data_IF_139629174210
#
_entry.id   IF_139629174210
#
_cell.length_a   1.000
_cell.length_b   1.000
_cell.length_c   1.000
_cell.angle_alpha   90.00
_cell.angle_beta   90.00
_cell.angle_gamma   90.00
#
_symmetry.space_group_name_H-M   'P 1'
#
loop_
_entity.id
_entity.type
_entity.pdbx_description
1 polymer ?
#
# COMPACT_ATOMS: atom_id res chain seq x y z
N UNK A 1 -23.12 20.06 1.83
CA UNK A 1 -23.76 18.44 2.87
C UNK A 1 -22.93 18.18 2.35
N UNK A 2 -22.20 17.73 3.96
CA UNK A 2 -21.03 17.59 4.66
C UNK A 2 -21.10 15.28 4.44
N UNK A 3 -21.18 14.65 4.20
CA UNK A 3 -20.92 13.10 4.00
C UNK A 3 -19.43 12.93 5.08
N UNK A 4 -18.91 13.45 5.91
CA UNK A 4 -17.56 12.97 6.25
C UNK A 4 -18.50 11.74 7.14
N UNK A 5 -18.33 10.19 6.54
CA UNK A 5 -18.40 9.21 7.17
C UNK A 5 -17.20 9.37 8.28
N UNK A 6 -18.05 9.52 9.38
CA UNK A 6 -17.50 9.64 10.70
C UNK A 6 -17.09 8.11 10.58
N UNK A 7 -15.86 7.58 10.90
CA UNK A 7 -14.89 6.34 10.89
C UNK A 7 -14.55 6.29 12.73
N UNK A 8 -15.82 5.85 13.32
CA UNK A 8 -16.48 5.40 14.34
C UNK A 8 -15.38 4.91 15.15
N UNK A 9 -13.91 5.84 15.82
CA UNK A 9 -12.98 5.14 16.10
C UNK A 9 -12.74 4.81 17.55
N UNK A 10 -12.70 3.91 18.32
CA UNK A 10 -12.53 3.33 19.97
C UNK A 10 -10.94 3.12 19.94
N UNK A 11 -10.06 4.77 20.22
CA UNK A 11 -8.69 5.12 19.94
C UNK A 11 -8.46 5.63 21.72
N UNK A 12 -7.85 5.18 22.47
CA UNK A 12 -7.33 5.55 23.63
C UNK A 12 -5.92 5.43 23.44
N UNK A 13 -5.00 5.89 24.63
CA UNK A 13 -3.58 6.75 24.44
C UNK A 13 -2.92 5.44 24.20
N UNK A 14 -3.03 4.01 24.72
CA UNK A 14 -2.60 2.97 24.67
C UNK A 14 -3.00 2.08 23.22
N UNK A 15 -3.90 2.78 22.08
CA UNK A 15 -3.71 2.12 21.34
C UNK A 15 -2.73 2.15 19.99
N UNK A 16 -2.75 1.64 18.82
CA UNK A 16 -1.16 1.77 18.11
C UNK A 16 -2.01 1.16 16.66
N UNK A 17 -1.80 2.71 15.94
CA UNK A 17 -2.35 2.05 14.86
C UNK A 17 -1.29 2.06 13.32
N UNK A 18 -2.20 0.91 12.72
CA UNK A 18 -1.07 0.35 11.75
C UNK A 18 -1.83 1.14 10.65
N UNK A 19 -1.43 1.39 9.29
CA UNK A 19 -1.81 1.91 8.46
C UNK A 19 -1.30 0.92 7.18
N UNK A 20 -1.96 0.54 6.23
CA UNK A 20 -1.43 0.15 4.72
C UNK A 20 -1.17 1.85 4.07
N UNK A 21 -1.07 1.68 3.02
CA UNK A 21 -0.52 2.87 2.05
C UNK A 21 -0.90 2.69 0.94
N UNK A 22 -0.92 1.65 -0.06
CA UNK A 22 -1.13 1.59 -1.55
C UNK A 22 -3.04 1.36 -1.77
N UNK A 23 -3.62 2.33 -1.98
CA UNK A 23 -5.23 2.32 -2.07
C UNK A 23 -5.79 2.64 -0.74
N UNK A 24 -5.24 2.50 0.45
CA UNK A 24 -5.86 2.97 2.34
C UNK A 24 -5.24 4.41 1.97
N UNK A 25 -4.10 4.64 2.53
CA UNK A 25 -3.74 5.89 3.06
C UNK A 25 -3.34 6.93 1.66
N UNK A 26 -2.88 6.48 0.21
CA UNK A 26 -2.76 7.08 -0.30
C UNK A 26 -3.39 6.12 -1.81
N UNK A 27 -4.36 6.54 -2.52
CA UNK A 27 -4.79 6.33 -3.90
C UNK A 27 -3.33 5.93 -5.08
N UNK A 28 -2.65 5.14 -5.28
CA UNK A 28 -1.40 4.96 -6.52
C UNK A 28 -2.17 4.36 -7.10
N UNK A 29 -2.87 3.74 -7.56
CA UNK A 29 -3.41 2.60 -8.78
C UNK A 29 -3.56 3.89 -10.22
N UNK A 30 -3.30 5.24 -10.26
CA UNK A 30 -3.28 5.47 -11.77
C UNK A 30 -1.57 6.03 -11.72
N UNK A 31 -1.04 6.46 -10.70
CA UNK A 31 0.48 6.25 -11.14
C UNK A 31 0.94 5.20 -11.37
N UNK A 32 0.83 3.89 -10.75
CA UNK A 32 1.15 2.91 -10.60
C UNK A 32 0.65 2.01 -12.31
N UNK A 33 0.03 2.54 -12.45
CA UNK A 33 -0.75 1.97 -14.20
C UNK A 33 0.11 2.83 -15.37
N UNK A 34 0.38 4.41 -14.83
CA UNK A 34 1.12 5.03 -16.16
C UNK A 34 2.11 4.27 -16.11
N UNK A 35 3.25 3.95 -14.67
CA UNK A 35 4.55 3.92 -14.51
C UNK A 35 4.55 2.40 -15.51
N UNK A 36 4.15 1.05 -15.28
CA UNK A 36 3.78 0.44 -16.22
C UNK A 36 3.46 0.41 -17.38
N UNK A 37 2.75 1.56 -18.27
CA UNK A 37 2.37 1.82 -19.72
C UNK A 37 3.58 1.81 -20.27
N UNK A 38 4.40 3.02 -19.23
CA UNK A 38 6.10 3.56 -20.04
C UNK A 38 6.71 2.24 -19.93
N UNK A 39 6.62 1.60 -19.30
CA UNK A 39 7.75 -0.23 -19.02
C UNK A 39 7.24 -0.83 -20.21
N UNK A 40 5.84 -1.06 -20.18
CA UNK A 40 5.21 -1.85 -21.30
C UNK A 40 5.96 -1.43 -22.80
N UNK A 41 5.78 -0.12 -23.02
CA UNK A 41 5.93 0.31 -24.10
C UNK A 41 7.57 0.34 -24.31
N UNK A 42 7.64 0.88 -23.48
CA UNK A 42 10.00 0.59 -23.58
C UNK A 42 10.58 -0.97 -24.26
N UNK A 43 9.72 -1.77 -23.11
CA UNK A 43 10.24 -3.36 -23.74
C UNK A 43 9.83 -3.98 -24.29
N UNK A 44 8.30 -3.80 -24.59
CA UNK A 44 7.75 -4.30 -26.13
C UNK A 44 7.93 -3.21 -27.08
N UNK A 45 8.62 -2.42 -27.54
CA UNK A 45 8.75 -1.40 -28.19
C UNK A 45 7.46 -0.98 -29.02
N UNK A 46 6.83 -0.54 -28.06
CA UNK A 46 5.29 -0.26 -28.76
C UNK A 46 4.30 -1.25 -29.35
N UNK A 47 4.38 -2.37 -29.13
CA UNK A 47 4.05 -3.59 -29.52
C UNK A 47 2.63 -3.80 -29.09
N UNK A 48 2.53 -2.93 -27.22
CA UNK A 48 1.54 -3.56 -26.66
C UNK A 48 0.96 -2.11 -26.22
N UNK A 49 -0.57 -2.25 -26.52
CA UNK A 49 -1.32 -1.24 -25.34
C UNK A 49 -2.13 -1.25 -24.47
N UNK A 50 -1.91 -0.80 -23.31
CA UNK A 50 -3.04 -1.20 -22.08
C UNK A 50 -3.65 -0.15 -22.26
N UNK A 51 -4.98 -0.17 -21.59
CA UNK A 51 -5.90 0.63 -20.75
C UNK A 51 -6.32 0.69 -19.50
N UNK A 52 -6.22 2.12 -18.92
CA UNK A 52 -6.78 1.87 -17.97
C UNK A 52 -8.23 1.38 -17.35
N UNK A 53 -8.26 0.86 -16.17
CA UNK A 53 -9.51 0.44 -15.77
C UNK A 53 -9.42 1.14 -14.58
N UNK A 54 -10.41 2.37 -14.13
CA UNK A 54 -10.78 2.38 -13.09
C UNK A 54 -11.28 1.45 -11.77
N UNK A 55 -10.48 1.45 -10.69
CA UNK A 55 -10.95 0.69 -10.26
C UNK A 55 -10.83 -0.82 -9.90
N UNK A 56 -9.77 -1.29 -10.75
CA UNK A 56 -9.25 -2.01 -11.33
C UNK A 56 -7.59 -1.60 -11.22
N UNK A 57 -6.79 -2.50 -9.70
CA UNK A 57 -5.60 -2.24 -9.91
C UNK A 57 -4.69 -3.15 -10.62
N UNK A 58 -3.81 -2.14 -11.43
CA UNK A 58 -2.70 -2.62 -12.69
C UNK A 58 -1.75 -3.35 -11.67
N UNK A 59 -1.11 -4.78 -11.84
CA UNK A 59 -0.47 -5.71 -10.86
C UNK A 59 0.40 -6.34 -11.78
N UNK A 60 1.13 -7.65 -11.45
CA UNK A 60 2.11 -8.66 -12.17
C UNK A 60 0.93 -9.63 -12.46
N UNK A 61 0.03 -9.76 -11.85
CA UNK A 61 -0.97 -10.59 -12.22
C UNK A 61 -1.90 -10.40 -13.29
N UNK A 62 -2.16 -8.75 -13.49
CA UNK A 62 -2.70 -7.98 -14.72
C UNK A 62 -2.48 -7.95 -15.84
N UNK A 63 -1.06 -7.56 -15.60
CA UNK A 63 0.29 -7.87 -17.00
C UNK A 63 0.65 -8.85 -17.34
N UNK A 64 0.96 -10.12 -16.66
CA UNK A 64 0.53 -11.66 -17.58
C UNK A 64 -0.35 -11.58 -17.67
N UNK A 65 -1.63 -11.36 -18.35
CA UNK A 65 -2.75 -11.19 -18.13
C UNK A 65 -3.01 -10.25 -19.67
N UNK A 66 -2.53 -9.40 -19.41
CA UNK A 66 -2.86 -8.25 -20.98
C UNK A 66 -1.70 -8.39 -22.10
N UNK A 67 -0.53 -8.68 -21.36
CA UNK A 67 0.76 -8.50 -22.36
C UNK A 67 1.00 -10.16 -23.18
N UNK A 68 0.89 -10.29 -24.45
CA UNK A 68 0.62 -11.45 -24.99
C UNK A 68 2.22 -12.21 -25.25
N UNK A 69 2.89 -13.02 -25.11
CA UNK A 69 3.98 -13.82 -25.31
C UNK A 69 4.83 -12.94 -24.05
N UNK A 70 4.52 -12.85 -22.97
CA UNK A 70 5.44 -11.98 -22.08
C UNK A 70 6.56 -13.20 -21.65
N UNK A 71 7.85 -12.82 -21.89
CA UNK A 71 9.05 -14.15 -21.19
C UNK A 71 9.26 -13.43 -20.04
N UNK A 72 9.74 -14.59 -19.33
CA UNK A 72 10.67 -14.40 -17.59
C UNK A 72 11.90 -12.99 -17.80
N UNK A 73 12.20 -12.79 -18.67
CA UNK A 73 12.87 -11.36 -19.11
C UNK A 73 12.91 -10.20 -19.44
N UNK A 74 11.49 -10.51 -20.16
CA UNK A 74 10.66 -8.76 -20.08
C UNK A 74 9.89 -8.87 -19.10
N UNK A 75 9.23 -9.68 -18.63
CA UNK A 75 8.81 -9.42 -17.27
C UNK A 75 9.41 -8.80 -16.11
N UNK A 76 10.84 -9.05 -15.82
CA UNK A 76 11.73 -8.98 -14.99
C UNK A 76 12.18 -7.44 -15.53
N UNK A 77 12.50 -6.83 -16.33
CA UNK A 77 12.92 -6.02 -16.97
C UNK A 77 11.64 -4.84 -17.07
N UNK A 78 10.04 -5.33 -17.16
CA UNK A 78 9.16 -4.20 -17.39
C UNK A 78 8.94 -3.94 -15.61
N UNK A 79 9.20 -4.72 -14.72
CA UNK A 79 8.82 -4.43 -13.55
C UNK A 79 10.87 -3.57 -12.64
N UNK A 80 11.22 -3.84 -13.47
CA UNK A 80 12.57 -2.74 -13.23
C UNK A 80 12.52 -1.54 -13.68
N UNK A 81 11.65 -1.37 -14.91
CA UNK A 81 11.57 0.06 -15.60
C UNK A 81 10.08 1.49 -14.81
N UNK A 82 9.18 -0.17 -14.47
CA UNK A 82 8.26 0.24 -13.55
C UNK A 82 8.80 1.00 -12.11
N UNK A 83 9.49 0.45 -11.25
CA UNK A 83 10.09 0.99 -10.79
C UNK A 83 10.49 2.12 -10.71
N UNK A 84 11.34 2.71 -11.88
CA UNK A 84 12.66 3.34 -12.17
C UNK A 84 11.37 4.72 -12.55
N UNK A 85 10.16 4.87 -13.38
CA UNK A 85 9.11 5.36 -13.96
C UNK A 85 8.03 5.97 -12.71
N UNK A 86 7.74 5.02 -11.91
CA UNK A 86 7.11 5.52 -10.99
C UNK A 86 7.31 7.17 -10.07
N UNK A 87 8.40 7.63 -9.90
CA UNK A 87 8.44 9.15 -9.11
C UNK A 87 8.77 9.88 -10.14
N UNK A 88 8.23 9.62 -12.05
CA UNK A 88 7.59 10.43 -13.06
C UNK A 88 6.26 10.90 -12.20
N UNK A 89 5.58 9.75 -12.52
CA UNK A 89 4.20 10.06 -11.81
C UNK A 89 3.73 10.22 -10.33
N UNK A 90 4.52 10.91 -9.32
CA UNK A 90 3.57 10.86 -7.61
C UNK A 90 3.00 12.17 -7.89
N UNK A 91 2.78 13.07 -8.99
CA UNK A 91 1.99 14.39 -8.96
C UNK A 91 0.37 13.49 -9.73
N UNK A 92 0.14 11.95 -9.84
CA UNK A 92 -1.21 11.30 -10.15
C UNK A 92 -1.33 10.60 -8.72
N UNK A 93 -0.56 9.92 -8.05
CA UNK A 93 -1.25 10.21 -6.41
C UNK A 93 -2.26 10.48 -5.62
N UNK A 94 -3.15 10.75 -5.02
CA UNK A 94 -4.12 11.15 -4.32
C UNK A 94 -3.63 10.77 -2.98
N UNK A 95 -3.95 11.29 -1.69
CA UNK A 95 -4.61 11.25 -0.48
C UNK A 95 -5.67 10.91 -0.23
N UNK A 96 -5.76 9.52 0.34
CA UNK A 96 -7.06 9.44 0.94
C UNK A 96 -7.34 10.37 2.32
N UNK A 97 -8.27 11.32 2.10
CA UNK A 97 -8.40 12.34 2.98
C UNK A 97 -8.86 11.72 4.70
N UNK A 98 -9.73 11.61 4.60
CA UNK A 98 -10.55 11.19 5.66
C UNK A 98 -8.87 9.86 6.25
N UNK A 99 -8.21 9.18 5.49
CA UNK A 99 -7.18 8.30 6.63
C UNK A 99 -6.35 9.35 6.66
N UNK A 100 -5.36 10.25 6.30
CA UNK A 100 -4.82 11.27 6.36
C UNK A 100 -4.82 12.27 7.45
N UNK A 101 -6.03 12.39 7.73
CA UNK A 101 -6.69 13.17 8.96
C UNK A 101 -6.16 12.38 10.27
N UNK A 102 -6.82 11.06 9.91
CA UNK A 102 -7.00 10.60 11.14
C UNK A 102 -4.97 10.23 11.71
N UNK A 103 -4.34 10.00 10.90
CA UNK A 103 -2.58 9.48 10.89
C UNK A 103 -2.19 11.07 11.10
N UNK A 104 -2.63 12.18 10.89
CA UNK A 104 -2.25 13.43 11.18
C UNK A 104 -2.52 13.83 12.72
N UNK A 105 -4.20 13.48 12.79
CA UNK A 105 -4.37 14.01 14.17
C UNK A 105 -3.09 12.48 15.08
N UNK A 106 -3.83 11.31 15.40
CA UNK A 106 -3.24 10.61 16.11
C UNK A 106 -1.71 9.85 16.29
N UNK A 107 -1.17 10.62 14.87
CA UNK A 107 0.27 10.72 15.25
C UNK A 107 1.67 11.34 16.17
N UNK A 108 0.53 12.53 16.77
CA UNK A 108 1.05 13.39 18.02
C UNK A 108 0.56 12.24 19.39
N UNK A 109 0.01 11.93 19.25
CA UNK A 109 -0.70 11.15 20.60
C UNK A 109 -0.47 9.41 20.73
N UNK A 110 -0.49 8.71 19.91
CA UNK A 110 -0.53 7.10 19.28
C UNK A 110 0.38 6.74 18.71
N UNK A 111 1.10 5.77 18.99
CA UNK A 111 2.15 5.01 18.15
C UNK A 111 1.99 4.72 16.30
N UNK A 112 2.13 5.25 15.98
CA UNK A 112 1.69 5.11 13.91
C UNK A 112 2.58 4.49 13.20
N UNK A 113 2.26 3.25 12.82
CA UNK A 113 2.89 2.67 12.16
C UNK A 113 2.68 2.72 10.89
N UNK A 114 3.45 2.43 9.69
CA UNK A 114 3.70 1.70 8.13
C UNK A 114 3.31 0.63 8.25
N UNK A 115 2.54 -0.56 7.49
CA UNK A 115 2.40 -1.56 7.20
C UNK A 115 2.06 -2.34 6.11
N UNK A 116 2.75 -2.66 5.11
CA UNK A 116 2.42 -2.16 3.88
C UNK A 116 3.51 -3.15 3.12
N UNK A 117 2.99 -3.67 2.23
CA UNK A 117 3.68 -4.88 1.00
C UNK A 117 4.31 -3.88 -0.20
N UNK A 118 4.50 -2.15 -0.26
CA UNK A 118 5.17 -1.68 -1.00
C UNK A 118 6.67 -2.16 -0.88
N UNK A 119 7.29 -1.88 -2.11
CA UNK A 119 8.88 -1.84 -1.51
C UNK A 119 9.20 -0.33 -1.00
N UNK A 120 10.36 -0.70 -0.12
CA UNK A 120 10.98 0.50 0.88
C UNK A 120 10.83 1.94 0.37
N UNK A 121 12.05 1.77 -1.28
CA UNK A 121 11.87 3.31 -2.01
C UNK A 121 10.63 3.97 -2.66
N UNK A 122 10.30 2.91 -3.56
CA UNK A 122 8.25 3.46 -3.63
C UNK A 122 8.01 4.05 -2.77
N UNK A 123 7.75 3.48 -1.07
CA UNK A 123 6.88 3.93 0.01
C UNK A 123 7.73 5.09 0.71
N UNK A 124 8.52 4.85 0.83
CA UNK A 124 9.47 6.73 1.07
C UNK A 124 9.50 7.85 0.51
N UNK A 125 9.28 7.90 -0.72
CA UNK A 125 9.48 8.84 -1.73
C UNK A 125 7.83 8.89 -1.87
N UNK A 126 6.95 8.48 -1.80
CA UNK A 126 5.46 8.45 -1.51
C UNK A 126 5.26 9.64 -0.72
N UNK A 127 5.31 8.63 0.38
CA UNK A 127 5.28 9.32 1.89
C UNK A 127 5.87 10.93 1.92
N UNK A 128 6.98 11.10 1.33
CA UNK A 128 7.79 12.16 1.18
C UNK A 128 6.82 13.05 0.65
N UNK A 129 6.74 12.88 -0.43
CA UNK A 129 6.04 13.24 -1.20
C UNK A 129 4.66 14.45 -0.74
N UNK A 130 4.02 13.63 -0.37
CA UNK A 130 2.63 13.47 0.43
C UNK A 130 3.04 14.40 1.89
N UNK A 131 4.12 14.54 2.13
CA UNK A 131 4.30 15.00 3.80
C UNK A 131 4.02 14.72 4.80
N UNK A 132 4.02 13.04 4.81
CA UNK A 132 3.41 12.33 5.36
C UNK A 132 4.70 10.75 6.64
N UNK A 133 5.96 11.19 6.03
CA UNK A 133 7.07 10.32 6.12
C UNK A 133 7.26 10.79 8.02
N UNK A 134 7.30 11.49 8.52
CA UNK A 134 7.40 12.32 9.63
C UNK A 134 6.23 11.98 10.95
N UNK A 135 5.35 11.53 10.29
CA UNK A 135 3.89 10.55 10.78
C UNK A 135 3.96 9.35 11.29
N UNK A 136 5.12 8.64 10.99
CA UNK A 136 4.90 6.93 11.28
C UNK A 136 6.24 7.29 12.27
N UNK A 137 6.31 6.07 13.52
CA UNK A 137 7.10 6.08 14.27
C UNK A 137 8.26 4.53 13.87
N UNK A 138 7.11 3.84 12.97
CA UNK A 138 7.76 2.60 12.67
C UNK A 138 7.32 2.21 11.42
N UNK A 139 8.18 1.43 10.47
CA UNK A 139 8.00 1.53 8.98
C UNK A 139 8.25 -0.56 8.87
N UNK A 140 6.92 -1.15 8.39
CA UNK A 140 7.22 -2.41 7.36
C UNK A 140 7.08 -2.23 6.58
N UNK A 141 7.69 -2.62 5.24
CA UNK A 141 7.66 -2.53 4.18
C UNK A 141 7.85 -4.27 3.55
N UNK A 142 7.56 -4.25 2.17
CA UNK A 142 7.50 -5.73 1.79
C UNK A 142 9.13 -6.78 2.11
N UNK A 143 8.92 -7.42 2.55
CA UNK A 143 10.26 -8.06 2.52
C UNK A 143 10.18 -8.98 1.30
N UNK A 144 11.24 -9.41 0.71
CA UNK A 144 11.17 -10.87 -0.37
C UNK A 144 11.79 -11.82 0.21
N UNK A 145 11.81 -12.26 0.43
CA UNK A 145 11.47 -14.09 1.37
C UNK A 145 12.39 -14.14 0.25
N UNK A 146 13.56 -15.00 -0.09
CA UNK A 146 14.24 -15.94 -1.07
C UNK A 146 13.34 -17.27 -1.29
N UNK A 147 11.94 -17.57 -0.72
CA UNK A 147 11.50 -18.63 -0.51
C UNK A 147 10.00 -18.55 -1.08
N UNK A 148 9.30 -17.28 -1.78
CA UNK A 148 8.33 -17.39 -2.42
C UNK A 148 7.24 -17.24 -1.55
N UNK A 149 7.57 -17.66 -0.38
CA UNK A 149 6.23 -17.39 0.87
C UNK A 149 5.85 -15.99 1.21
N UNK A 150 4.70 -15.99 1.24
CA UNK A 150 3.84 -14.77 1.23
C UNK A 150 4.32 -14.02 3.11
N UNK A 151 4.84 -13.00 3.59
CA UNK A 151 4.55 -13.04 4.88
C UNK A 151 3.40 -12.09 5.21
N UNK A 152 3.04 -12.68 6.27
CA UNK A 152 1.76 -11.38 6.61
C UNK A 152 2.34 -10.57 7.38
N UNK A 153 2.49 -9.20 6.50
CA UNK A 153 2.68 -8.39 7.25
C UNK A 153 2.57 -7.83 8.92
N UNK A 154 1.34 -8.07 8.79
CA UNK A 154 0.82 -7.59 10.34
C UNK A 154 1.22 -8.31 11.23
N UNK A 155 0.84 -9.51 11.25
CA UNK A 155 2.16 -10.42 12.05
C UNK A 155 3.50 -10.06 12.14
N UNK A 156 4.17 -9.79 11.41
CA UNK A 156 5.53 -9.45 11.02
C UNK A 156 5.36 -7.82 11.94
N UNK A 157 4.58 -7.01 11.69
CA UNK A 157 4.82 -5.90 12.58
C UNK A 157 4.73 -6.15 13.83
N UNK A 158 3.65 -7.34 14.18
CA UNK A 158 3.16 -7.39 15.93
C UNK A 158 4.35 -7.98 16.39
N UNK A 159 4.85 -8.64 15.95
CA UNK A 159 6.36 -9.50 16.16
C UNK A 159 7.52 -8.96 16.29
N UNK A 160 7.88 -7.94 15.29
CA UNK A 160 8.60 -7.19 15.45
C UNK A 160 8.75 -5.97 16.41
N UNK A 161 7.53 -5.86 17.11
CA UNK A 161 7.37 -4.43 17.97
C UNK A 161 6.86 -5.00 19.53
N UNK A 162 6.71 -6.44 19.44
CA UNK A 162 6.25 -6.88 20.84
C UNK A 162 4.80 -6.54 21.37
N UNK A 163 3.80 -6.14 20.39
CA UNK A 163 2.60 -5.76 19.99
C UNK A 163 1.29 -6.88 20.78
N UNK A 164 0.26 -6.35 21.55
CA UNK A 164 -0.44 -6.95 21.49
C UNK A 164 -1.13 -7.08 20.55
N UNK A 165 -2.21 -7.94 19.43
CA UNK A 165 -3.09 -7.24 18.40
C UNK A 165 -4.04 -6.80 19.01
N UNK A 166 -4.52 -6.83 20.40
CA UNK A 166 -5.77 -6.39 21.74
C UNK A 166 -5.89 -4.97 20.81
N UNK A 167 -4.85 -3.98 20.93
CA UNK A 167 -4.57 -2.71 21.06
C UNK A 167 -4.39 -1.97 19.88
N UNK A 168 -4.10 -2.99 18.73
CA UNK A 168 -4.13 -2.62 17.44
C UNK A 168 -5.29 -1.85 16.60
N UNK A 169 -5.58 -0.91 16.18
CA UNK A 169 -6.66 -0.41 14.72
C UNK A 169 -5.57 -0.30 13.35
N UNK A 170 -6.25 -1.28 12.29
CA UNK A 170 -5.83 -1.17 11.05
C UNK A 170 -6.61 -0.96 10.36
N UNK A 171 -5.87 -0.07 9.33
CA UNK A 171 -6.37 0.71 7.87
C UNK A 171 -6.38 -0.32 6.87
N UNK A 172 -6.66 -0.68 6.38
CA UNK A 172 -6.76 -1.67 4.99
C UNK A 172 -8.30 -1.64 3.92
N UNK A 173 -7.50 -1.89 2.23
CA UNK A 173 -8.49 -1.78 1.53
C UNK A 173 -8.78 -3.28 0.89
N UNK A 174 -7.72 -3.78 1.07
CA UNK A 174 -7.94 -5.22 0.59
C UNK A 174 -8.04 -6.63 1.18
N UNK A 175 -9.35 -6.91 -0.06
CA UNK A 175 -9.65 -7.84 1.25
C UNK A 175 -8.88 -9.06 2.26
N UNK A 176 -7.99 -9.38 0.83
CA UNK A 176 -6.76 -10.56 1.55
C UNK A 176 -5.40 -9.97 2.37
N UNK A 177 -5.57 -8.77 2.56
CA UNK A 177 -4.97 -8.40 3.65
C UNK A 177 -5.76 -8.08 5.01
N UNK A 178 -7.04 -7.84 4.65
CA UNK A 178 -7.69 -7.57 5.57
C UNK A 178 -8.09 -8.98 6.36
N UNK A 179 -7.89 -9.89 5.93
CA UNK A 179 -7.98 -11.18 6.29
C UNK A 179 -6.58 -11.81 7.12
N UNK A 180 -5.66 -11.22 6.25
CA UNK A 180 -4.52 -11.35 6.85
C UNK A 180 -4.34 -10.72 8.38
N UNK A 181 -4.52 -9.51 8.88
CA UNK A 181 -4.91 -8.63 9.82
C UNK A 181 -5.58 -9.80 10.70
N UNK A 182 -6.90 -10.34 10.26
CA UNK A 182 -7.67 -11.50 11.57
C UNK A 182 -6.72 -12.40 11.72
N UNK A 183 -5.79 -12.98 10.69
CA UNK A 183 -5.04 -13.70 10.79
C UNK A 183 -4.37 -13.73 12.07
N UNK A 184 -3.41 -12.34 12.01
CA UNK A 184 -2.62 -11.91 13.05
C UNK A 184 -2.94 -11.81 14.07
N UNK A 185 -4.23 -11.79 14.56
CA UNK A 185 -5.07 -12.02 16.22
C UNK A 185 -5.35 -10.21 16.24
N UNK A 186 -5.68 -9.45 15.06
CA UNK A 186 -6.27 -8.04 15.27
C UNK A 186 -7.79 -8.38 15.60
N UNK A 187 -8.58 -7.86 16.28
CA UNK A 187 -10.04 -7.87 16.20
C UNK A 187 -10.75 -7.78 15.43
N UNK A 188 -11.99 -7.93 14.66
CA UNK A 188 -12.66 -7.54 13.17
C UNK A 188 -12.88 -5.77 13.46
N UNK A 189 -13.29 -5.70 15.14
CA UNK A 189 -13.69 -4.11 15.23
C UNK A 189 -12.60 -3.37 14.90
N UNK A 190 -11.81 -3.56 15.10
CA UNK A 190 -10.77 -3.02 14.93
C UNK A 190 -9.85 -2.86 13.54
N UNK A 191 -10.46 -3.68 12.83
CA UNK A 191 -10.23 -3.42 11.22
C UNK A 191 -10.87 -2.62 10.12
N UNK A 192 -10.17 -1.43 10.40
CA UNK A 192 -10.95 -0.30 9.77
C UNK A 192 -11.30 -0.59 7.45
N UNK A 193 -12.01 -1.64 7.40
CA UNK A 193 -12.09 -1.32 6.31
C UNK A 193 -12.54 -0.13 5.31
N UNK A 194 -11.64 -0.17 4.39
CA UNK A 194 -11.89 0.91 3.72
C UNK A 194 -12.61 1.48 1.59
#
# INVERSE_FOLDING_TARGET
MNNSNDINLNINSETVLFFDMDGTLIDTDFANFLSYQEAIKSVMQGETEIQYVPNERFNRTTLNRVVPNLTDERLVEIIKQKEINYNKHLSQTKLNKAVSDILVQYSKTNKTVLVTNCRKDRAVLTLEYHKLIDKFNHFFFKEIDDKANRVNKYKNALNNLSLSAQIVVAFENEKVEIEDAKLAGIPIDNIISL
#
